data_IF_210089404896
#
_entry.id   IF_210089404896
#
_cell.length_a   1.000
_cell.length_b   1.000
_cell.length_c   1.000
_cell.angle_alpha   90.00
_cell.angle_beta   90.00
_cell.angle_gamma   90.00
#
_symmetry.space_group_name_H-M   'P 1'
#
loop_
_entity.id
_entity.type
_entity.pdbx_description
1 polymer ?
#
# COMPACT_ATOMS: atom_id res chain seq x y z
N UNK A 1 -3.26 21.57 -0.97
CA UNK A 1 -2.79 20.60 -0.04
C UNK A 1 -1.31 19.83 -0.34
N UNK A 2 -0.84 19.85 0.34
CA UNK A 2 0.65 18.74 0.11
C UNK A 2 0.61 17.39 -0.42
N UNK A 3 1.29 17.12 -1.69
CA UNK A 3 1.37 15.63 -2.24
C UNK A 3 2.12 14.68 -1.34
N UNK A 4 2.36 13.43 -2.11
CA UNK A 4 2.93 12.69 -1.40
C UNK A 4 4.32 12.81 -1.80
N UNK A 5 5.00 13.20 -3.22
CA UNK A 5 6.60 13.57 -3.47
C UNK A 5 6.90 15.01 -2.46
N UNK A 6 6.10 15.89 -1.87
CA UNK A 6 6.16 17.21 -1.41
C UNK A 6 6.99 16.49 -0.14
N UNK A 7 6.91 15.81 0.70
CA UNK A 7 7.36 15.29 1.74
C UNK A 7 9.22 14.51 1.36
N UNK A 8 9.59 14.76 2.81
CA UNK A 8 11.60 14.36 2.07
C UNK A 8 11.71 12.92 2.58
N UNK A 9 10.82 12.38 3.72
CA UNK A 9 10.92 10.97 3.91
C UNK A 9 10.15 10.18 2.87
N UNK A 10 9.33 10.92 1.67
CA UNK A 10 8.67 9.78 1.16
C UNK A 10 9.39 9.54 -0.16
N UNK A 11 9.43 8.26 -0.50
CA UNK A 11 9.93 7.65 -2.05
C UNK A 11 9.07 8.04 -2.86
N UNK A 12 7.73 8.66 -2.87
CA UNK A 12 6.76 9.06 -4.30
C UNK A 12 7.57 10.16 -5.01
N UNK A 13 8.84 10.88 -4.43
CA UNK A 13 9.82 11.79 -6.00
C UNK A 13 10.10 10.99 -6.45
N UNK A 14 11.13 9.55 -6.53
CA UNK A 14 11.78 8.99 -6.95
C UNK A 14 11.23 8.08 -7.93
N UNK A 15 9.59 7.22 -7.04
CA UNK A 15 9.42 6.14 -8.24
C UNK A 15 8.04 7.41 -9.24
N UNK A 16 7.61 8.49 -9.30
CA UNK A 16 7.73 9.54 -9.70
C UNK A 16 8.55 9.92 -11.27
N UNK A 17 9.89 9.67 -10.90
CA UNK A 17 10.93 10.28 -11.68
C UNK A 17 11.66 11.71 -11.28
N UNK A 18 10.85 12.31 -10.53
CA UNK A 18 11.36 13.43 -10.12
C UNK A 18 12.63 13.44 -8.59
N UNK A 19 13.09 12.41 -8.60
CA UNK A 19 14.53 12.50 -7.84
C UNK A 19 14.60 11.19 -8.32
N UNK A 20 16.01 11.38 -8.16
CA UNK A 20 17.22 10.03 -7.92
C UNK A 20 16.58 9.38 -6.77
N UNK A 21 17.23 8.10 -6.76
CA UNK A 21 17.77 7.53 -5.50
C UNK A 21 18.83 7.69 -4.68
N UNK A 22 18.92 8.78 -3.88
CA UNK A 22 20.14 8.61 -3.61
C UNK A 22 20.61 7.98 -2.18
N UNK A 23 19.58 7.18 -1.99
CA UNK A 23 20.18 6.26 -0.85
C UNK A 23 20.06 4.65 -1.39
N UNK A 24 19.56 4.28 -2.29
CA UNK A 24 19.93 3.43 -3.53
C UNK A 24 18.92 1.83 -2.73
N UNK A 25 17.74 2.43 -2.12
CA UNK A 25 16.82 1.87 -1.44
C UNK A 25 15.73 1.12 -1.79
N UNK A 26 15.31 1.48 -3.39
CA UNK A 26 14.54 1.24 -4.47
C UNK A 26 15.34 0.39 -5.47
N UNK A 27 14.79 -1.22 -5.39
CA UNK A 27 15.05 -1.21 -6.98
C UNK A 27 14.38 -1.02 -8.13
N UNK A 28 15.62 0.15 -8.58
CA UNK A 28 14.87 0.63 -10.04
C UNK A 28 15.10 -0.33 -10.88
N UNK A 29 15.85 -1.47 -11.12
CA UNK A 29 15.58 -2.33 -12.16
C UNK A 29 14.11 -3.28 -12.31
N UNK A 30 13.48 -3.35 -10.86
CA UNK A 30 12.03 -4.07 -11.03
C UNK A 30 11.44 -2.89 -11.06
N UNK A 31 11.76 -1.57 -10.53
CA UNK A 31 10.67 -0.17 -11.24
C UNK A 31 10.47 0.00 -12.29
N UNK A 32 11.55 -0.25 -13.25
CA UNK A 32 11.29 0.37 -14.27
C UNK A 32 11.04 -0.64 -15.90
N UNK A 33 10.98 -2.36 -15.02
CA UNK A 33 9.85 -3.25 -15.72
C UNK A 33 8.89 -3.19 -15.62
N UNK A 34 8.24 -2.46 -13.77
CA UNK A 34 6.70 -2.33 -13.38
C UNK A 34 6.35 -1.36 -14.84
N UNK A 35 7.00 -0.55 -15.41
CA UNK A 35 6.46 0.71 -16.22
C UNK A 35 7.05 2.29 -15.79
N UNK A 36 7.64 1.95 -14.74
CA UNK A 36 8.61 3.03 -14.58
C UNK A 36 7.21 4.06 -13.80
N UNK A 37 7.74 5.43 -14.42
CA UNK A 37 7.06 6.95 -13.74
C UNK A 37 5.58 6.63 -14.00
N UNK A 38 5.51 6.01 -15.35
CA UNK A 38 4.21 6.09 -15.78
C UNK A 38 3.13 5.51 -15.07
N UNK A 39 3.00 4.41 -14.87
CA UNK A 39 2.69 3.25 -13.96
C UNK A 39 2.38 4.18 -12.78
N UNK A 40 3.01 4.82 -11.86
CA UNK A 40 3.78 5.21 -10.71
C UNK A 40 2.34 6.79 -10.82
N UNK A 41 2.55 7.05 -11.91
CA UNK A 41 1.44 8.51 -11.64
C UNK A 41 0.10 7.76 -12.40
N UNK A 42 -0.06 6.94 -12.91
CA UNK A 42 -1.46 6.51 -13.03
C UNK A 42 -2.26 6.43 -11.58
N UNK A 43 -1.25 5.50 -10.91
CA UNK A 43 -1.48 4.45 -9.71
C UNK A 43 -1.78 6.16 -8.61
N UNK A 44 -1.03 6.88 -8.62
CA UNK A 44 -1.54 8.04 -7.59
C UNK A 44 -2.04 8.69 -8.07
N UNK A 45 -2.90 9.06 -9.41
CA UNK A 45 -4.02 9.61 -9.76
C UNK A 45 -5.08 8.80 -9.40
N UNK A 46 -4.93 7.40 -9.49
CA UNK A 46 -6.67 7.01 -8.89
C UNK A 46 -7.33 7.49 -7.76
N UNK A 47 -8.34 7.69 -7.95
CA UNK A 47 -9.04 7.98 -6.43
C UNK A 47 -9.04 6.95 -5.54
N UNK A 48 -8.71 7.13 -4.69
CA UNK A 48 -9.07 6.32 -2.90
C UNK A 48 -10.70 5.84 -3.24
N UNK A 49 -10.89 5.07 -2.49
CA UNK A 49 -12.23 4.86 -2.39
C UNK A 49 -12.32 4.64 -0.95
N UNK A 50 -13.30 5.85 -0.24
CA UNK A 50 -13.11 5.98 1.26
C UNK A 50 -13.67 4.93 1.97
N UNK A 51 -14.56 3.93 1.36
CA UNK A 51 -15.19 2.75 2.20
C UNK A 51 -13.60 1.80 2.76
N UNK A 52 -12.53 1.97 1.68
CA UNK A 52 -11.90 1.00 1.81
C UNK A 52 -10.69 1.69 2.59
N UNK A 53 -10.37 3.17 2.19
CA UNK A 53 -10.01 3.67 3.55
C UNK A 53 -10.03 3.66 5.44
N UNK A 54 -11.46 3.57 4.91
CA UNK A 54 -12.43 3.44 6.00
C UNK A 54 -12.06 2.53 7.12
N UNK A 55 -11.89 1.20 6.37
CA UNK A 55 -11.51 -0.28 6.84
C UNK A 55 -10.23 -0.52 6.94
N UNK A 56 -9.32 0.12 6.25
CA UNK A 56 -7.53 0.45 6.31
C UNK A 56 -7.08 0.73 7.55
N UNK A 57 -8.37 2.08 8.12
CA UNK A 57 -7.78 3.00 9.36
C UNK A 57 -8.48 1.88 10.70
N UNK A 58 -9.46 1.35 10.19
CA UNK A 58 -10.14 0.50 11.36
C UNK A 58 -9.20 -1.08 11.97
N UNK A 59 -8.19 -1.40 10.59
CA UNK A 59 -7.81 -2.63 11.05
C UNK A 59 -6.31 -2.02 11.36
N UNK A 60 -6.01 -1.18 10.76
CA UNK A 60 -4.01 -0.78 11.21
C UNK A 60 -4.59 0.12 12.41
N UNK A 61 -5.37 0.90 13.19
CA UNK A 61 -5.66 1.23 14.39
C UNK A 61 -5.54 0.29 15.08
N UNK A 62 -6.48 -1.10 15.03
CA UNK A 62 -6.66 -2.15 16.00
C UNK A 62 -5.13 -3.24 15.94
N UNK A 63 -4.33 -2.68 14.68
CA UNK A 63 -3.29 -3.74 14.64
C UNK A 63 -3.94 -4.74 14.31
N UNK A 64 -4.92 -5.01 13.01
CA UNK A 64 -5.25 -5.96 12.22
C UNK A 64 -4.81 -5.97 11.03
N UNK A 65 -4.29 -7.16 9.88
CA UNK A 65 -4.14 -7.10 8.78
C UNK A 65 -5.93 -6.88 7.66
N UNK A 66 -5.29 -5.83 7.04
CA UNK A 66 -6.34 -5.50 6.22
C UNK A 66 -5.86 -6.53 5.56
N UNK A 67 -7.23 -7.58 4.66
CA UNK A 67 -6.90 -8.48 3.29
C UNK A 67 -7.89 -9.48 3.30
N UNK A 68 -7.66 -10.18 2.11
CA UNK A 68 -8.74 -11.20 2.05
C UNK A 68 -8.31 -12.36 3.32
N UNK A 69 -9.24 -13.49 3.17
CA UNK A 69 -9.34 -14.91 4.08
C UNK A 69 -7.75 -15.19 4.10
N UNK A 70 -7.40 -15.36 3.10
CA UNK A 70 -6.68 -16.28 2.08
C UNK A 70 -4.90 -15.67 3.12
N UNK A 71 -4.73 -13.76 3.08
CA UNK A 71 -3.91 -13.45 3.34
C UNK A 71 -3.91 -13.40 5.25
N UNK A 72 -4.81 -12.95 5.59
CA UNK A 72 -5.39 -12.67 7.15
C UNK A 72 -4.96 -14.57 7.56
N UNK A 73 -4.90 -15.51 6.81
CA UNK A 73 -4.82 -16.86 7.47
C UNK A 73 -3.35 -16.87 7.60
N UNK A 74 -2.31 -16.57 6.13
CA UNK A 74 -1.34 -16.48 6.15
C UNK A 74 -0.42 -15.71 7.21
N UNK A 75 -1.24 -14.68 7.81
CA UNK A 75 -0.25 -13.66 8.88
C UNK A 75 -0.71 -14.48 9.92
N UNK A 76 -1.92 -14.90 10.32
CA UNK A 76 -2.23 -15.51 11.53
C UNK A 76 -1.51 -16.87 11.62
N UNK A 77 -1.00 -17.63 10.95
CA UNK A 77 -0.08 -18.83 10.85
C UNK A 77 1.13 -17.97 10.93
N UNK A 78 2.26 -17.05 10.71
CA UNK A 78 3.43 -16.82 11.09
C UNK A 78 3.79 -15.84 11.88
N UNK A 79 2.43 -15.46 12.29
CA UNK A 79 2.34 -14.48 13.88
C UNK A 79 2.26 -14.98 15.14
N UNK A 80 1.37 -16.38 14.96
CA UNK A 80 0.37 -17.08 15.71
C UNK A 80 -0.22 -16.82 16.38
N UNK A 81 -0.81 -15.00 15.75
CA UNK A 81 -1.77 -14.86 16.67
C UNK A 81 -2.87 -14.74 15.77
N UNK A 82 -4.04 -15.16 16.77
CA UNK A 82 -5.52 -15.02 16.00
C UNK A 82 -6.11 -13.81 16.10
N UNK A 83 -6.86 -13.48 14.77
CA UNK A 83 -8.32 -12.03 14.52
C UNK A 83 -9.57 -13.06 14.41
N UNK A 84 -10.32 -12.27 15.22
CA UNK A 84 -11.69 -12.23 15.07
C UNK A 84 -12.24 -12.37 13.57
N UNK A 85 -12.60 -12.82 12.78
CA UNK A 85 -13.44 -12.38 11.27
C UNK A 85 -14.74 -11.48 11.81
N UNK A 86 -14.38 -10.58 10.56
CA UNK A 86 -15.11 -9.23 10.09
C UNK A 86 -15.32 -8.58 9.15
N UNK A 87 -16.31 -8.27 8.74
CA UNK A 87 -16.49 -7.35 7.36
C UNK A 87 -15.84 -6.91 6.56
N UNK A 88 -14.41 -6.69 7.50
CA UNK A 88 -13.12 -6.14 6.56
C UNK A 88 -12.74 -7.55 5.79
N UNK A 89 -12.78 -8.23 5.82
CA UNK A 89 -11.88 -9.63 4.79
C UNK A 89 -12.92 -9.49 3.46
N UNK A 90 -14.42 -8.98 3.43
CA UNK A 90 -15.21 -9.10 2.49
C UNK A 90 -15.11 -7.91 1.35
N UNK A 91 -14.27 -6.84 1.69
CA UNK A 91 -13.79 -5.59 0.73
C UNK A 91 -12.39 -5.64 -0.16
N UNK A 92 -11.62 -6.66 0.82
CA UNK A 92 -10.39 -6.44 0.24
C UNK A 92 -10.33 -7.92 -1.07
N UNK A 93 -11.55 -8.36 -0.98
CA UNK A 93 -11.63 -9.32 -2.63
C UNK A 93 -12.07 -8.50 -3.71
N UNK A 94 -12.10 -7.23 -3.45
CA UNK A 94 -12.48 -6.84 -4.40
C UNK A 94 -11.86 -5.42 -5.05
N UNK A 95 -10.92 -5.18 -4.43
CA UNK A 95 -9.65 -4.31 -4.78
C UNK A 95 -9.06 -4.91 -5.10
#
# INVERSE_FOLDING_TARGET
MASPQDYRWSSAAVHLGLRGDEYNLIDLAYWERSGGAETWREMFSAPAVEEQLEQLRKCTYGGRPYGGQDFVARIEEDSGRRWKRDGSQRLARTA
#
